data_IF_098041654487
#
_entry.id   IF_098041654487
#
_cell.length_a   1.000
_cell.length_b   1.000
_cell.length_c   1.000
_cell.angle_alpha   90.00
_cell.angle_beta   90.00
_cell.angle_gamma   90.00
#
_symmetry.space_group_name_H-M   'P 1'
#
loop_
_entity.id
_entity.type
_entity.pdbx_description
1 polymer ?
#
# COMPACT_ATOMS: atom_id res chain seq x y z
N UNK A 1 -11.92 -2.66 -1.69
CA UNK A 1 -11.95 -1.55 -2.50
C UNK A 1 -11.99 -2.15 -4.02
N UNK A 2 -13.73 -1.86 -4.53
CA UNK A 2 -14.01 -2.65 -6.20
C UNK A 2 -13.66 -0.87 -6.55
N UNK A 3 -13.73 0.20 -5.79
CA UNK A 3 -13.95 1.73 -6.37
C UNK A 3 -12.23 2.45 -6.93
N UNK A 4 -11.27 1.96 -7.86
CA UNK A 4 -10.44 2.71 -7.95
C UNK A 4 -9.84 3.85 -7.39
N UNK A 5 -10.61 4.95 -7.35
CA UNK A 5 -10.79 6.13 -6.61
C UNK A 5 -10.14 5.95 -5.22
N UNK A 6 -10.69 5.56 -4.82
CA UNK A 6 -10.61 4.81 -3.23
C UNK A 6 -9.35 4.56 -2.66
N UNK A 7 -8.84 3.34 -3.55
CA UNK A 7 -7.70 2.68 -3.74
C UNK A 7 -6.50 3.89 -3.98
N UNK A 8 -6.72 4.85 -5.36
CA UNK A 8 -5.82 5.75 -4.91
C UNK A 8 -5.65 6.76 -3.88
N UNK A 9 -6.65 7.04 -3.16
CA UNK A 9 -6.87 7.61 -1.79
C UNK A 9 -6.23 6.97 -1.07
N UNK A 10 -6.56 6.16 -0.83
CA UNK A 10 -5.75 4.95 0.23
C UNK A 10 -4.39 4.77 0.05
N UNK A 11 -4.05 5.21 -0.84
CA UNK A 11 -2.51 5.12 -1.10
C UNK A 11 -1.45 6.37 -0.84
N UNK A 12 -1.84 7.36 -1.97
CA UNK A 12 -2.10 8.60 -1.44
C UNK A 12 -2.00 9.60 -0.47
N UNK A 13 -3.04 9.25 0.29
CA UNK A 13 -2.88 9.92 1.75
C UNK A 13 -2.19 9.84 2.51
N UNK A 14 -1.48 9.05 2.91
CA UNK A 14 -1.22 8.11 3.95
C UNK A 14 1.00 8.94 3.57
N UNK A 15 0.92 8.48 2.03
CA UNK A 15 2.51 9.19 1.81
C UNK A 15 2.36 10.46 1.74
N UNK A 16 1.21 11.62 1.29
CA UNK A 16 1.02 12.71 1.39
C UNK A 16 1.56 13.20 3.02
N UNK A 17 0.80 12.45 3.78
CA UNK A 17 0.87 12.55 5.22
C UNK A 17 2.62 12.64 6.11
N UNK A 18 3.03 11.55 5.16
CA UNK A 18 4.54 11.30 5.81
C UNK A 18 5.34 12.39 4.89
N UNK A 19 4.99 12.87 3.75
CA UNK A 19 5.62 14.25 3.31
C UNK A 19 5.54 15.67 3.88
N UNK A 20 4.39 15.35 4.35
CA UNK A 20 3.77 16.83 5.13
C UNK A 20 4.58 17.02 6.39
N UNK A 21 4.71 15.69 6.86
CA UNK A 21 5.19 15.85 8.33
C UNK A 21 7.00 15.92 8.16
N UNK A 22 7.27 15.65 6.80
CA UNK A 22 8.90 16.00 6.45
C UNK A 22 9.10 17.39 6.24
N UNK A 23 8.27 18.08 6.74
CA UNK A 23 8.56 19.92 6.40
C UNK A 23 8.29 20.23 7.91
N UNK A 24 7.83 19.98 8.33
CA UNK A 24 6.91 20.40 10.19
C UNK A 24 8.16 20.22 10.90
N UNK A 25 9.51 19.43 10.50
CA UNK A 25 11.10 19.24 11.51
C UNK A 25 10.37 18.86 12.91
N UNK A 26 8.69 18.27 12.58
CA UNK A 26 8.28 17.27 13.98
C UNK A 26 8.79 15.87 14.58
N UNK A 27 9.34 15.12 12.98
CA UNK A 27 9.63 14.01 12.97
C UNK A 27 11.37 13.98 12.78
N UNK A 28 11.62 13.06 13.85
CA UNK A 28 13.01 12.75 13.73
C UNK A 28 13.29 11.66 12.14
N UNK A 29 14.32 12.16 11.15
CA UNK A 29 14.48 11.40 10.21
C UNK A 29 14.45 10.21 10.19
N UNK A 30 14.94 9.07 12.10
CA UNK A 30 14.61 8.15 11.87
C UNK A 30 13.28 7.06 11.82
N UNK A 31 12.62 8.35 12.29
CA UNK A 31 10.65 7.98 12.50
C UNK A 31 10.48 7.94 10.87
N UNK A 32 11.29 9.64 10.37
CA UNK A 32 10.42 9.22 8.84
C UNK A 32 10.80 7.76 7.87
N UNK A 33 12.01 7.37 7.91
CA UNK A 33 12.79 6.44 7.18
C UNK A 33 11.75 4.78 7.44
N UNK A 34 11.26 4.53 8.89
CA UNK A 34 11.00 3.67 9.83
C UNK A 34 9.59 4.22 8.99
N UNK A 35 9.08 5.36 8.89
CA UNK A 35 7.62 5.10 8.54
C UNK A 35 7.45 4.77 7.14
N UNK A 36 8.04 5.22 6.20
CA UNK A 36 8.51 4.71 5.01
C UNK A 36 8.70 3.72 4.47
N UNK A 37 9.41 2.59 5.12
CA UNK A 37 9.63 1.16 5.26
C UNK A 37 8.44 0.54 5.66
N UNK A 38 7.91 0.85 6.51
CA UNK A 38 6.82 0.30 6.99
C UNK A 38 5.20 0.38 5.89
N UNK A 39 5.23 1.74 5.61
CA UNK A 39 4.38 2.07 4.47
C UNK A 39 4.26 1.48 3.20
N UNK A 40 5.55 1.30 2.63
CA UNK A 40 6.22 0.78 1.36
C UNK A 40 5.84 -0.72 1.59
N UNK A 41 6.34 -1.84 2.79
CA UNK A 41 5.77 -3.24 3.18
C UNK A 41 4.89 -3.27 3.62
N UNK A 42 4.51 -3.12 4.63
CA UNK A 42 3.27 -3.54 5.06
C UNK A 42 2.56 -2.51 4.97
N UNK A 43 2.08 -1.59 4.77
CA UNK A 43 1.02 -1.16 4.22
C UNK A 43 0.32 -1.32 3.01
N UNK A 44 1.69 -1.05 2.53
CA UNK A 44 0.81 -1.53 0.78
C UNK A 44 0.60 -2.66 0.03
N UNK A 45 1.15 -3.29 1.03
CA UNK A 45 0.99 -4.89 0.53
C UNK A 45 -0.25 -5.54 1.74
N UNK A 46 -1.14 -4.84 2.56
CA UNK A 46 -1.93 -5.50 2.71
C UNK A 46 -3.24 -4.03 2.22
N UNK A 47 -3.03 -3.15 1.76
CA UNK A 47 -3.97 -2.20 0.66
C UNK A 47 -3.83 -2.75 -0.34
N UNK A 48 -2.93 -3.23 -0.53
CA UNK A 48 -3.02 -4.00 -2.44
C UNK A 48 -3.76 -5.69 -2.32
N UNK A 49 -3.62 -6.10 -1.57
CA UNK A 49 -4.09 -7.10 -1.00
C UNK A 49 -5.82 -7.48 -0.84
N UNK A 50 -6.38 -6.43 -0.11
CA UNK A 50 -7.48 -5.82 0.37
C UNK A 50 -8.12 -5.53 -0.99
N UNK A 51 -7.98 -4.80 -1.79
CA UNK A 51 -8.23 -4.92 -3.42
C UNK A 51 -8.32 -6.03 -4.12
N UNK A 52 -7.09 -7.28 -4.20
CA UNK A 52 -6.97 -8.50 -4.65
C UNK A 52 -8.73 -9.02 -4.43
N UNK A 53 -8.24 -9.32 -2.90
CA UNK A 53 -9.26 -10.04 -2.16
C UNK A 53 -10.95 -9.48 -2.48
N UNK A 54 -11.33 -8.34 -2.41
CA UNK A 54 -11.96 -7.49 -2.87
C UNK A 54 -12.56 -7.87 -4.21
N UNK A 55 -11.78 -8.06 -5.34
CA UNK A 55 -12.07 -8.53 -6.67
C UNK A 55 -12.22 -10.10 -6.84
N UNK A 56 -11.99 -10.95 -5.73
CA UNK A 56 -12.28 -12.42 -5.92
C UNK A 56 -10.71 -12.65 -6.56
N UNK A 57 -9.43 -12.19 -6.58
CA UNK A 57 -8.09 -13.05 -7.26
C UNK A 57 -7.26 -13.97 -6.57
N UNK A 58 -7.70 -13.24 -4.89
CA UNK A 58 -6.88 -14.32 -4.23
C UNK A 58 -8.14 -13.98 -2.37
N UNK A 59 -7.61 -15.57 -1.75
CA UNK A 59 -8.15 -15.57 -0.26
C UNK A 59 -7.06 -14.15 1.06
N UNK A 60 -7.86 -13.77 1.83
CA UNK A 60 -7.37 -12.47 2.76
C UNK A 60 -6.65 -13.53 3.12
N UNK A 61 -5.86 -14.97 3.40
CA UNK A 61 -5.13 -15.43 4.15
C UNK A 61 -3.84 -15.06 3.04
N UNK A 62 -3.69 -15.29 1.79
CA UNK A 62 -3.10 -14.68 1.06
C UNK A 62 -1.99 -13.54 0.94
N UNK A 63 -2.55 -12.22 1.52
CA UNK A 63 -2.21 -11.27 1.54
C UNK A 63 -0.83 -10.66 1.51
N UNK A 64 -0.43 -11.37 2.55
CA UNK A 64 1.37 -11.25 2.91
C UNK A 64 2.16 -12.34 2.05
N UNK A 65 1.35 -13.51 1.12
CA UNK A 65 2.20 -14.00 0.60
C UNK A 65 2.08 -13.09 -0.84
N UNK A 66 2.12 -11.94 -0.98
CA UNK A 66 1.97 -11.35 -2.25
C UNK A 66 3.18 -9.98 -1.63
N UNK A 67 4.03 -9.88 -0.05
CA UNK A 67 4.97 -9.12 0.12
C UNK A 67 5.87 -9.67 -0.80
N UNK A 68 5.98 -11.47 -0.59
CA UNK A 68 7.28 -11.57 -1.00
C UNK A 68 6.93 -12.16 -2.31
N UNK A 69 8.26 -13.03 -3.68
CA UNK A 69 8.34 -13.86 -4.62
C UNK A 69 7.36 -12.72 -5.68
N UNK A 70 7.62 -12.01 -5.97
CA UNK A 70 7.08 -10.75 -6.99
C UNK A 70 5.66 -11.01 -7.97
N UNK A 71 4.68 -11.48 -6.53
CA UNK A 71 3.43 -12.11 -6.94
C UNK A 71 2.33 -10.90 -6.91
N UNK A 72 3.48 -9.20 -6.33
CA UNK A 72 2.72 -8.12 -7.14
C UNK A 72 2.89 -7.76 -8.23
N UNK A 73 3.61 -8.19 -8.97
CA UNK A 73 3.62 -7.66 -10.56
C UNK A 73 2.44 -8.23 -11.35
N UNK A 74 1.98 -9.84 -10.52
CA UNK A 74 1.34 -10.32 -11.19
C UNK A 74 -0.19 -9.91 -11.52
N UNK A 75 -0.07 -9.52 -10.67
CA UNK A 75 -1.71 -8.44 -10.77
C UNK A 75 -1.75 -7.31 -10.86
N UNK A 76 -0.35 -6.25 -11.36
CA UNK A 76 0.09 -5.17 -11.63
C UNK A 76 -1.38 -3.91 -12.26
N UNK A 77 -1.93 -5.22 -13.25
CA UNK A 77 -3.35 -4.81 -14.37
C UNK A 77 -4.52 -4.52 -13.40
N UNK A 78 -4.65 -5.51 -12.70
CA UNK A 78 -5.76 -5.88 -11.66
C UNK A 78 -5.45 -5.08 -10.56
N UNK A 79 -4.30 -4.32 -10.20
CA UNK A 79 -4.47 -3.10 -9.34
C UNK A 79 -4.68 -2.12 -10.04
N UNK A 80 -4.41 -1.66 -10.65
CA UNK A 80 -4.08 -0.12 -11.17
C UNK A 80 -4.67 0.02 -12.31
N UNK A 81 -5.22 -0.44 -13.40
CA UNK A 81 -6.80 -0.44 -14.60
C UNK A 81 -7.65 -1.06 -14.36
N UNK A 82 -7.53 -1.92 -13.41
CA UNK A 82 -9.40 -2.24 -13.74
C UNK A 82 -9.68 -2.58 -12.00
#
# INVERSE_FOLDING_TARGET
MRNIYLYYIAILAPLAFLLYFMRTDQLNSWVLILGIIVYSIVYRTYIDGLRLVSKGFIERSDIWKMAYNGRRFQYFKELYFK
#
